data_IF_464609813666
#
_entry.id   IF_464609813666
#
_cell.length_a   1.000
_cell.length_b   1.000
_cell.length_c   1.000
_cell.angle_alpha   90.00
_cell.angle_beta   90.00
_cell.angle_gamma   90.00
#
_symmetry.space_group_name_H-M   'P 1'
#
loop_
_entity.id
_entity.type
_entity.pdbx_description
1 polymer ?
#
# COMPACT_ATOMS: atom_id res chain seq x y z
N UNK A 1 -15.15 -26.02 -14.34
CA UNK A 1 -13.41 -26.55 -13.29
C UNK A 1 -13.54 -25.01 -12.70
N UNK A 2 -13.48 -24.12 -11.65
CA UNK A 2 -13.58 -23.18 -11.36
C UNK A 2 -11.98 -23.41 -10.77
N UNK A 3 -11.05 -22.40 -11.14
CA UNK A 3 -9.83 -22.41 -10.39
C UNK A 3 -9.38 -22.39 -9.31
N UNK A 4 -9.02 -22.84 -8.36
CA UNK A 4 -8.58 -23.41 -7.13
C UNK A 4 -8.11 -22.25 -6.67
N UNK A 5 -8.53 -21.08 -6.20
CA UNK A 5 -7.86 -19.73 -5.24
C UNK A 5 -7.13 -20.23 -4.02
N UNK A 6 -6.52 -20.85 -4.10
CA UNK A 6 -5.81 -21.89 -2.60
C UNK A 6 -4.35 -21.12 -2.55
N UNK A 7 -3.90 -20.45 -3.01
CA UNK A 7 -2.44 -19.66 -2.51
C UNK A 7 -3.00 -18.21 -2.23
N UNK A 8 -2.61 -18.35 -0.60
CA UNK A 8 -2.33 -17.04 -0.22
C UNK A 8 -1.94 -15.71 -0.76
N UNK A 9 -1.95 -14.31 -1.04
CA UNK A 9 -1.42 -13.34 -1.36
C UNK A 9 -0.92 -13.14 -1.05
N UNK A 10 0.45 -12.80 -1.38
CA UNK A 10 2.06 -12.43 -0.75
C UNK A 10 1.80 -10.55 -1.12
N UNK A 11 1.53 -10.09 0.64
CA UNK A 11 1.91 -8.38 0.61
C UNK A 11 2.70 -8.46 0.97
N UNK A 12 3.68 -7.28 0.53
CA UNK A 12 4.09 -6.73 1.39
C UNK A 12 4.07 -4.85 1.81
N UNK A 13 4.54 -4.93 3.43
CA UNK A 13 3.98 -3.64 4.21
C UNK A 13 4.85 -2.62 3.92
N UNK A 14 5.15 -2.02 3.89
CA UNK A 14 6.47 -0.95 3.74
C UNK A 14 5.90 0.46 5.16
N UNK A 15 6.31 -0.08 6.03
CA UNK A 15 5.62 1.23 6.77
C UNK A 15 6.85 1.51 8.10
N UNK A 16 7.12 2.03 9.45
CA UNK A 16 7.74 2.37 10.21
C UNK A 16 6.81 2.58 11.52
N UNK A 17 5.62 3.09 11.43
CA UNK A 17 4.84 3.23 12.73
C UNK A 17 4.39 2.07 13.30
N UNK A 18 4.41 1.46 14.70
CA UNK A 18 3.88 0.03 15.22
C UNK A 18 2.21 0.38 15.20
N UNK A 19 1.79 1.69 15.48
CA UNK A 19 0.30 1.68 15.42
C UNK A 19 -0.48 1.15 14.67
N UNK A 20 -0.07 2.19 13.10
CA UNK A 20 -0.65 1.77 12.09
C UNK A 20 -0.42 0.32 11.37
N UNK A 21 0.43 -0.27 11.48
CA UNK A 21 1.15 -1.45 11.19
C UNK A 21 -0.46 -2.53 11.76
N UNK A 22 -0.25 -1.93 13.07
CA UNK A 22 -0.95 -2.81 13.77
C UNK A 22 -2.60 -2.57 13.81
N UNK A 23 -3.20 -1.44 13.34
CA UNK A 23 -4.04 -1.54 12.81
C UNK A 23 -4.32 -2.19 11.24
N UNK A 24 -3.41 -1.59 10.16
CA UNK A 24 -3.83 -2.03 9.03
C UNK A 24 -3.46 -3.65 9.19
N UNK A 25 -2.53 -4.59 9.69
CA UNK A 25 -3.17 -6.01 10.25
C UNK A 25 -4.57 -6.39 10.37
N UNK A 26 -4.88 -5.58 11.69
CA UNK A 26 -6.40 -5.46 12.29
C UNK A 26 -7.35 -5.52 10.92
N UNK A 27 -7.13 -4.35 9.84
CA UNK A 27 -8.14 -4.01 8.92
C UNK A 27 -7.98 -5.24 7.51
N UNK A 28 -7.01 -6.00 7.63
CA UNK A 28 -6.57 -7.16 6.55
C UNK A 28 -7.05 -8.18 7.71
N UNK A 29 -7.44 -8.55 8.56
CA UNK A 29 -8.05 -9.90 9.23
C UNK A 29 -9.21 -10.13 9.22
N UNK A 30 -9.80 -8.43 9.48
CA UNK A 30 -11.62 -8.28 9.41
C UNK A 30 -12.16 -8.37 8.35
N UNK A 31 -11.55 -8.96 7.39
CA UNK A 31 -11.80 -9.50 5.97
C UNK A 31 -11.52 -10.78 5.68
N UNK A 32 -12.11 -11.57 4.65
CA UNK A 32 -12.12 -12.86 4.14
C UNK A 32 -10.61 -13.17 3.31
N UNK A 33 -9.68 -11.86 3.47
CA UNK A 33 -8.70 -11.92 2.66
C UNK A 33 -7.48 -13.07 2.90
N UNK A 34 -7.22 -14.11 2.01
CA UNK A 34 -6.55 -14.85 2.67
C UNK A 34 -5.07 -14.14 2.05
N UNK A 35 -4.32 -14.02 3.32
CA UNK A 35 -2.84 -13.34 2.40
C UNK A 35 -1.55 -13.49 4.06
N UNK A 36 -0.59 -13.13 3.02
CA UNK A 36 0.76 -13.61 3.77
C UNK A 36 1.48 -12.11 4.07
N UNK A 37 1.46 -11.49 4.94
CA UNK A 37 1.98 -10.11 4.96
C UNK A 37 3.83 -10.74 5.48
N UNK A 38 4.31 -9.54 4.57
CA UNK A 38 5.64 -9.59 5.15
C UNK A 38 6.24 -8.05 5.21
N UNK A 39 6.58 -7.64 6.21
CA UNK A 39 7.12 -6.04 6.82
C UNK A 39 8.47 -5.40 6.12
N UNK A 40 8.40 -4.27 5.23
CA UNK A 40 9.94 -3.74 5.41
C UNK A 40 9.74 -2.51 5.78
N UNK A 41 11.20 -2.07 6.30
CA UNK A 41 10.91 -0.34 7.17
C UNK A 41 10.71 0.18 6.29
N UNK A 42 10.39 1.92 6.35
CA UNK A 42 10.39 2.91 5.17
C UNK A 42 11.93 3.32 4.82
N UNK A 43 12.53 2.64 4.04
CA UNK A 43 13.89 3.05 4.02
C UNK A 43 14.81 3.24 2.27
N UNK A 44 15.64 3.65 2.09
CA UNK A 44 16.21 3.78 0.26
C UNK A 44 16.19 2.13 0.03
N UNK A 45 16.52 1.61 0.64
CA UNK A 45 16.44 -0.02 -0.19
C UNK A 45 15.74 -0.75 -0.10
N UNK A 46 14.37 0.15 0.06
CA UNK A 46 12.84 -1.07 -0.56
C UNK A 46 12.96 -0.50 -1.89
N UNK A 47 13.48 0.45 -2.49
CA UNK A 47 13.81 -0.04 -3.75
C UNK A 47 14.80 -1.27 -4.40
N UNK A 48 15.60 -1.44 -3.67
CA UNK A 48 16.47 -2.44 -4.27
C UNK A 48 16.31 -4.26 -3.83
N UNK A 49 15.27 -4.00 -2.64
CA UNK A 49 14.43 -5.58 -2.33
C UNK A 49 13.38 -5.48 -3.03
N UNK A 50 12.51 -4.55 -3.75
CA UNK A 50 11.76 -4.61 -4.82
C UNK A 50 12.13 -4.98 -5.95
N UNK A 51 13.35 -4.54 -6.56
CA UNK A 51 14.01 -5.03 -7.61
C UNK A 51 15.20 -6.20 -7.35
N UNK A 52 15.60 -6.38 -6.40
CA UNK A 52 16.35 -7.78 -6.28
C UNK A 52 16.18 -8.77 -6.78
N UNK A 53 17.43 -9.45 -7.72
CA UNK A 53 17.15 -10.62 -8.12
C UNK A 53 17.06 -11.99 -7.71
N UNK A 54 16.68 -11.67 -5.87
CA UNK A 54 16.10 -12.54 -4.98
C UNK A 54 14.56 -13.08 -4.79
N UNK A 55 13.43 -11.90 -6.00
CA UNK A 55 12.34 -11.57 -5.75
C UNK A 55 11.95 -12.39 -7.41
N UNK A 56 12.97 -12.54 -8.20
CA UNK A 56 12.89 -13.09 -9.15
C UNK A 56 13.46 -15.02 -9.49
N UNK A 57 13.92 -15.12 -8.77
CA UNK A 57 14.75 -16.40 -8.50
C UNK A 57 14.53 -17.26 -7.32
N UNK A 58 13.15 -17.08 -6.75
CA UNK A 58 12.51 -18.35 -5.59
C UNK A 58 12.41 -17.82 -4.16
N UNK A 59 12.12 -16.47 -3.91
CA UNK A 59 10.91 -15.92 -2.80
C UNK A 59 10.45 -15.95 -3.89
N UNK A 60 8.62 -15.94 -3.03
CA UNK A 60 7.30 -15.34 -3.03
C UNK A 60 7.53 -14.16 -3.67
N UNK A 61 7.57 -13.58 -4.80
CA UNK A 61 7.80 -12.23 -5.18
C UNK A 61 5.81 -11.31 -4.27
N UNK A 62 6.25 -10.12 -4.01
CA UNK A 62 4.91 -9.86 -2.86
C UNK A 62 3.66 -9.82 -4.80
N UNK A 63 2.69 -10.07 -4.45
CA UNK A 63 1.35 -9.72 -5.43
C UNK A 63 0.81 -8.42 -5.62
N UNK A 64 1.37 -7.59 -4.31
CA UNK A 64 0.95 -6.02 -3.91
C UNK A 64 1.73 -5.82 -2.73
N UNK A 65 2.19 -4.29 -3.01
CA UNK A 65 2.83 -3.53 -1.74
C UNK A 65 1.96 -2.76 -1.45
N UNK A 66 2.08 -2.21 -0.21
CA UNK A 66 1.12 -1.45 0.47
C UNK A 66 2.13 -0.50 1.11
N UNK A 67 2.39 0.99 0.99
CA UNK A 67 3.22 1.61 1.35
C UNK A 67 2.72 2.93 2.33
N UNK A 68 2.92 3.10 3.18
CA UNK A 68 2.36 3.94 4.20
C UNK A 68 2.93 5.12 4.44
N UNK A 69 2.02 6.08 3.70
CA UNK A 69 2.26 7.62 3.27
C UNK A 69 2.99 8.75 4.54
N UNK A 70 2.39 8.02 5.98
CA UNK A 70 2.73 8.70 6.69
C UNK A 70 1.66 9.66 7.45
N UNK A 71 1.66 11.18 7.51
CA UNK A 71 1.26 12.16 8.05
C UNK A 71 1.88 13.32 7.02
N UNK A 72 3.09 13.26 6.60
CA UNK A 72 4.15 13.96 5.98
C UNK A 72 5.39 13.66 5.90
N UNK A 73 5.82 12.27 6.09
CA UNK A 73 7.35 12.03 6.20
C UNK A 73 7.92 12.00 4.47
N UNK A 74 8.91 12.77 4.88
CA UNK A 74 10.16 13.00 4.21
C UNK A 74 10.37 11.88 3.76
N UNK A 75 10.47 10.83 4.21
CA UNK A 75 10.96 9.25 4.06
C UNK A 75 10.00 8.28 3.09
N UNK A 76 8.56 9.07 3.78
CA UNK A 76 7.83 8.05 2.48
C UNK A 76 7.49 8.50 1.87
N UNK A 77 7.73 10.26 1.26
CA UNK A 77 7.98 10.39 -0.10
C UNK A 77 8.97 10.03 -0.78
N UNK A 78 10.20 10.33 -0.36
CA UNK A 78 11.36 9.63 -0.85
C UNK A 78 11.01 7.90 -1.18
N UNK A 79 10.90 7.27 -0.63
CA UNK A 79 10.33 5.98 -0.86
C UNK A 79 9.39 5.25 -1.88
N UNK A 80 8.53 6.34 -1.96
CA UNK A 80 7.23 6.19 -2.83
C UNK A 80 8.13 6.55 -4.06
N UNK A 81 8.94 8.07 -4.52
CA UNK A 81 9.48 7.92 -5.54
C UNK A 81 10.44 7.33 -5.86
N UNK A 82 11.10 6.23 -5.44
CA UNK A 82 11.91 5.04 -5.18
C UNK A 82 11.03 4.00 -5.35
N UNK A 83 10.01 3.83 -5.60
CA UNK A 83 9.22 2.30 -5.64
C UNK A 83 7.89 2.34 -6.64
N UNK A 84 7.35 3.77 -6.91
CA UNK A 84 5.92 3.91 -7.12
C UNK A 84 5.84 5.04 -8.11
N UNK A 85 6.55 5.94 -8.25
CA UNK A 85 6.49 6.65 -9.50
C UNK A 85 7.93 6.83 -10.22
N UNK A 86 7.85 7.20 -11.81
CA UNK A 86 8.85 7.68 -12.64
C UNK A 86 8.95 6.15 -13.45
N UNK A 87 10.18 6.06 -14.47
CA UNK A 87 10.13 5.45 -15.26
C UNK A 87 10.95 4.22 -14.89
N UNK A 88 11.24 3.99 -12.99
CA UNK A 88 12.03 2.77 -12.93
C UNK A 88 11.04 2.44 -11.82
N UNK A 89 9.99 2.89 -11.54
CA UNK A 89 8.94 2.17 -10.85
C UNK A 89 8.86 0.81 -10.72
N UNK A 90 8.74 0.12 -9.32
CA UNK A 90 8.51 -1.58 -9.60
C UNK A 90 7.25 -2.57 -10.02
N UNK A 91 7.82 -3.45 -10.64
CA UNK A 91 6.50 -4.14 -11.07
C UNK A 91 5.83 -4.96 -10.76
N UNK A 92 6.06 -4.97 -9.54
CA UNK A 92 4.44 -5.33 -8.41
C UNK A 92 3.89 -3.60 -8.50
N UNK A 93 2.20 -3.79 -8.36
CA UNK A 93 1.56 -2.66 -8.18
C UNK A 93 2.10 -2.41 -6.52
N UNK A 94 1.99 -0.85 -6.57
CA UNK A 94 2.12 -0.43 -5.03
C UNK A 94 1.36 0.63 -5.21
N UNK A 95 0.31 0.24 -3.90
CA UNK A 95 -0.87 1.15 -3.22
C UNK A 95 -0.39 1.88 -2.21
N UNK A 96 -0.34 3.43 -2.41
CA UNK A 96 -0.40 4.62 -1.11
C UNK A 96 -1.44 4.32 -0.30
N UNK A 97 -0.90 4.14 1.17
CA UNK A 97 -1.82 4.13 2.05
C UNK A 97 -1.73 5.98 2.27
N UNK A 98 -2.90 6.80 2.43
CA UNK A 98 -3.03 7.73 2.62
C UNK A 98 -4.00 8.44 3.34
N UNK A 99 -2.81 9.75 3.99
CA UNK A 99 -4.54 10.53 4.74
C UNK A 99 -5.34 11.26 3.92
N UNK A 100 -5.99 11.91 3.92
CA UNK A 100 -6.73 12.93 3.14
C UNK A 100 -5.66 14.53 3.01
N UNK A 101 -4.79 14.76 3.75
CA UNK A 101 -3.92 15.70 3.73
C UNK A 101 -2.94 15.21 3.17
N UNK A 102 -2.26 14.45 2.93
CA UNK A 102 -1.32 13.67 2.23
C UNK A 102 -1.69 13.26 0.50
N UNK A 103 -2.82 12.66 0.60
CA UNK A 103 -3.57 12.72 -0.52
C UNK A 103 -3.82 14.45 -1.55
N UNK A 104 -3.79 15.39 -1.05
CA UNK A 104 -3.87 16.59 -1.11
C UNK A 104 -2.61 16.65 -1.73
N UNK A 105 -1.36 16.35 -1.36
CA UNK A 105 -0.47 16.91 -1.20
C UNK A 105 0.76 15.86 -2.62
N UNK A 106 -0.01 14.83 -2.53
CA UNK A 106 0.28 14.28 -3.79
C UNK A 106 -0.58 14.63 -5.23
N UNK A 107 -1.56 15.19 -5.04
CA UNK A 107 -2.67 15.42 -6.03
C UNK A 107 -1.88 17.22 -6.55
N UNK A 108 -1.61 17.97 -5.75
CA UNK A 108 -1.13 19.15 -5.91
C UNK A 108 0.55 19.44 -6.83
N UNK A 109 1.14 17.91 -7.05
CA UNK A 109 1.68 17.77 -7.87
C UNK A 109 3.64 18.02 -7.33
N UNK A 110 3.35 18.22 -6.36
CA UNK A 110 5.12 18.69 -5.32
C UNK A 110 5.68 17.12 -5.71
N UNK A 111 5.32 15.84 -5.95
CA UNK A 111 5.93 14.81 -6.65
C UNK A 111 5.59 14.46 -8.41
N UNK A 112 6.91 15.25 -8.24
CA UNK A 112 6.72 15.82 -9.79
C UNK A 112 7.36 14.51 -10.65
N UNK A 113 7.05 13.72 -11.73
CA UNK A 113 7.45 12.85 -12.81
C UNK A 113 6.82 13.61 -13.97
N UNK A 114 6.32 14.10 -13.94
CA UNK A 114 5.32 14.89 -15.38
C UNK A 114 4.59 13.64 -16.18
N UNK A 115 4.37 12.30 -15.79
CA UNK A 115 3.60 11.41 -16.27
C UNK A 115 2.79 10.74 -15.21
N UNK A 116 2.98 10.54 -14.29
CA UNK A 116 2.10 9.99 -12.89
C UNK A 116 0.91 9.88 -12.96
N UNK A 117 -0.11 9.47 -13.38
CA UNK A 117 -1.72 10.06 -13.08
C UNK A 117 -1.99 9.11 -11.66
N UNK A 118 -2.21 9.98 -10.55
CA UNK A 118 -2.60 9.67 -9.03
C UNK A 118 -4.32 9.00 -9.79
N UNK A 119 -4.58 7.78 -9.18
CA UNK A 119 -5.90 7.17 -9.24
C UNK A 119 -6.38 7.07 -7.53
N UNK A 120 -8.04 7.91 -7.49
CA UNK A 120 -8.91 8.67 -6.85
C UNK A 120 -9.26 7.06 -5.69
N UNK A 121 -8.43 8.08 -4.59
CA UNK A 121 -9.08 6.82 -3.69
C UNK A 121 -9.96 6.58 -2.78
N UNK A 122 -9.93 4.76 -2.79
CA UNK A 122 -10.96 4.06 -2.16
C UNK A 122 -10.79 4.22 -0.98
N UNK A 123 -11.59 4.55 0.25
CA UNK A 123 -11.93 3.76 1.77
C UNK A 123 -11.04 2.56 2.18
N UNK A 124 -9.63 2.33 2.66
CA UNK A 124 -8.68 0.92 2.86
C UNK A 124 -10.18 -0.38 3.20
N UNK A 125 -11.01 0.11 3.75
CA UNK A 125 -12.03 -1.24 4.05
C UNK A 125 -12.40 -1.79 2.48
N UNK A 126 -13.05 -0.62 1.77
CA UNK A 126 -13.46 -0.87 0.46
C UNK A 126 -12.37 -1.97 -0.78
N UNK A 127 -11.70 -1.23 -0.59
CA UNK A 127 -10.29 -1.52 -1.34
C UNK A 127 -9.94 -3.35 -0.82
N UNK A 128 -9.98 -3.56 0.46
CA UNK A 128 -9.75 -4.75 1.30
C UNK A 128 -10.71 -5.58 0.80
N UNK A 129 -12.13 -5.37 1.23
CA UNK A 129 -13.48 -6.12 0.52
C UNK A 129 -13.27 -6.86 -0.88
N UNK A 130 -12.68 -6.03 -1.70
CA UNK A 130 -12.67 -6.10 -3.06
C UNK A 130 -11.66 -7.30 -3.50
N UNK A 131 -10.39 -6.60 -2.69
CA UNK A 131 -9.34 -8.14 -2.71
C UNK A 131 -10.08 -9.32 -2.38
N UNK A 132 -10.72 -9.33 -0.86
CA UNK A 132 -11.04 -10.80 -0.51
C UNK A 132 -11.92 -11.48 -1.64
N UNK A 133 -12.98 -10.37 -1.54
CA UNK A 133 -14.34 -10.87 -2.67
C UNK A 133 -13.53 -12.04 -4.16
N UNK A 134 -14.80 -12.60 -4.63
CA UNK A 134 -14.80 -13.26 -5.48
C UNK A 134 -14.04 -12.87 -7.03
N UNK A 135 -13.62 -11.94 -7.19
CA UNK A 135 -13.13 -11.41 -8.22
C UNK A 135 -11.61 -10.90 -8.36
N UNK A 136 -10.86 -11.70 -7.06
CA UNK A 136 -10.00 -10.78 -6.99
C UNK A 136 -8.61 -11.24 -7.91
N UNK A 137 -8.46 -12.24 -9.00
CA UNK A 137 -7.99 -11.99 -10.00
C UNK A 137 -7.93 -10.82 -10.86
N UNK A 138 -9.59 -10.79 -10.99
CA UNK A 138 -9.75 -9.60 -11.79
C UNK A 138 -9.47 -8.10 -11.20
N UNK A 139 -9.39 -7.97 -10.13
CA UNK A 139 -9.04 -7.00 -9.16
C UNK A 139 -7.36 -6.88 -9.37
N UNK A 140 -6.86 -7.69 -8.96
CA UNK A 140 -5.24 -7.48 -9.03
C UNK A 140 -4.52 -7.15 -10.62
N UNK A 141 -5.35 -7.61 -11.42
CA UNK A 141 -5.39 -7.22 -12.96
C UNK A 141 -5.73 -6.19 -13.44
N UNK A 142 -6.64 -5.60 -12.68
CA UNK A 142 -7.39 -4.19 -12.67
C UNK A 142 -6.27 -2.87 -12.36
N UNK A 143 -6.12 -3.25 -11.18
CA UNK A 143 -4.75 -2.90 -10.27
C UNK A 143 -3.46 -2.65 -10.77
N UNK A 144 -3.03 -3.93 -11.63
CA UNK A 144 -1.60 -3.62 -12.45
C UNK A 144 -1.82 -2.88 -13.49
N UNK A 145 -2.91 -2.68 -14.25
CA UNK A 145 -3.06 -1.90 -15.30
C UNK A 145 -3.37 -0.55 -15.09
N UNK A 146 -4.07 -0.17 -14.12
CA UNK A 146 -4.17 1.25 -13.29
C UNK A 146 -2.93 1.76 -12.78
N UNK A 147 -2.01 0.92 -12.19
CA UNK A 147 -0.19 0.97 -12.05
C UNK A 147 0.16 1.21 -12.92
N UNK A 148 -0.07 0.92 -14.31
CA UNK A 148 1.01 0.98 -15.75
C UNK A 148 1.22 2.83 -15.74
N UNK A 149 -0.36 3.56 -15.64
CA UNK A 149 -0.35 4.87 -15.68
C UNK A 149 -0.40 5.91 -14.46
N UNK A 150 -0.07 5.21 -13.23
CA UNK A 150 0.63 5.92 -11.77
C UNK A 150 -0.18 4.97 -10.66
N UNK A 151 0.89 5.56 -9.75
CA UNK A 151 0.55 5.10 -8.30
C UNK A 151 -1.73 5.58 -7.91
N UNK A 152 -1.57 4.05 -7.28
CA UNK A 152 -2.90 3.80 -6.76
C UNK A 152 -2.96 4.21 -5.25
N UNK A 153 -4.07 4.74 -4.91
CA UNK A 153 -4.22 5.78 -3.47
C UNK A 153 -5.31 4.68 -3.10
N UNK A 154 -4.99 4.70 -1.63
CA UNK A 154 -6.49 3.93 -0.62
C UNK A 154 -6.30 4.91 0.72
N UNK A 155 -7.15 5.41 0.64
CA UNK A 155 -7.49 6.50 1.91
C UNK A 155 -7.53 5.24 3.26
N UNK A 156 -6.61 5.98 4.18
CA UNK A 156 -6.76 5.09 5.54
C UNK A 156 -7.86 5.58 6.12
N UNK A 157 -8.65 5.06 7.12
CA UNK A 157 -9.78 6.11 7.88
C UNK A 157 -9.10 7.17 9.07
N UNK A 158 -9.48 8.07 9.45
CA UNK A 158 -8.92 9.25 9.90
C UNK A 158 -8.55 8.73 11.38
N UNK A 159 -8.86 7.53 12.01
CA UNK A 159 -8.51 6.79 13.58
C UNK A 159 -7.27 6.18 13.47
N UNK A 160 -6.91 5.84 12.26
CA UNK A 160 -5.28 5.29 12.15
C UNK A 160 -4.42 6.58 11.87
N UNK A 161 -4.59 8.22 12.17
CA UNK A 161 -4.02 9.47 12.65
C UNK A 161 -3.67 9.71 13.84
N UNK A 162 -4.84 9.25 14.98
CA UNK A 162 -4.93 9.79 16.10
C UNK A 162 -4.05 9.28 16.82
N UNK A 163 -2.80 9.88 17.73
CA UNK A 163 -1.76 9.36 18.16
C UNK A 163 -2.23 8.70 19.76
N UNK A 164 -1.52 7.68 20.26
CA UNK A 164 -1.54 6.66 21.55
C UNK A 164 -2.33 8.30 22.84
N UNK A 165 -1.71 9.02 22.59
CA UNK A 165 -1.58 10.15 23.70
C UNK A 165 -3.22 10.37 24.27
N UNK A 166 -4.25 10.38 23.15
CA UNK A 166 -5.83 10.69 23.16
C UNK A 166 -6.32 9.29 24.64
N UNK A 167 -5.74 9.03 24.84
CA UNK A 167 -6.18 7.85 25.80
C UNK A 167 -6.28 8.80 27.11
N UNK A 168 -5.98 9.81 27.25
CA UNK A 168 -6.38 10.51 28.91
C UNK A 168 -7.31 11.28 29.04
N UNK A 169 -8.16 11.41 27.67
CA UNK A 169 -9.12 12.42 27.59
C UNK A 169 -10.74 11.67 27.55
N UNK A 170 -10.57 10.40 28.20
CA UNK A 170 -11.98 10.04 28.30
C UNK A 170 -12.14 9.39 30.01
N UNK A 171 -12.19 9.87 30.74
CA UNK A 171 -12.54 10.17 31.79
C UNK A 171 -12.19 11.39 32.79
N UNK A 172 -13.56 11.81 32.42
CA UNK A 172 -13.82 12.92 33.45
C UNK A 172 -15.88 13.04 33.28
#
# INVERSE_FOLDING_TARGET
>A
MSPSHSTPLQILLIADDKFRIAMLRRAIRDTDLKCSITRLAQTHTARAFLNSKQLTEGKQRPDLVLLDMGNDDASALKTASAVALGPGRSPVPVVLLTSAVTEALLQSGELDDGKSTMFSSRPLPLFLEKLAGGSRQGFLQALETLYQYGPVLARLPEHFFRSSDDSTQLSA
#
